data_IF_047217569222
#
_entry.id   IF_047217569222
#
_cell.length_a   1.000
_cell.length_b   1.000
_cell.length_c   1.000
_cell.angle_alpha   90.00
_cell.angle_beta   90.00
_cell.angle_gamma   90.00
#
_symmetry.space_group_name_H-M   'P 1'
#
loop_
_entity.id
_entity.type
_entity.pdbx_description
1 polymer ?
#
# COMPACT_ATOMS: atom_id res chain seq x y z
N UNK A 1 31.26 -22.93 -74.21
CA UNK A 1 29.91 -22.46 -72.69
C UNK A 1 29.69 -23.11 -72.10
N UNK A 2 29.67 -24.09 -71.65
CA UNK A 2 28.48 -25.13 -70.83
C UNK A 2 29.05 -24.91 -69.34
N UNK A 3 29.93 -24.28 -68.98
CA UNK A 3 30.30 -23.86 -67.47
C UNK A 3 29.47 -23.21 -66.60
N UNK A 4 28.51 -22.42 -67.11
CA UNK A 4 28.48 -21.23 -66.30
C UNK A 4 26.85 -21.19 -66.03
N UNK A 5 26.34 -22.74 -66.60
CA UNK A 5 24.89 -22.85 -65.85
C UNK A 5 25.26 -23.49 -65.08
N UNK A 6 26.43 -24.71 -64.42
CA UNK A 6 26.29 -25.10 -63.74
C UNK A 6 26.92 -24.63 -62.32
N UNK A 7 27.70 -23.68 -62.38
CA UNK A 7 27.66 -23.05 -61.42
C UNK A 7 26.87 -21.54 -61.00
N UNK A 8 25.60 -21.41 -62.01
CA UNK A 8 24.40 -20.32 -61.45
C UNK A 8 23.37 -21.52 -60.56
N UNK A 9 23.13 -22.66 -60.74
CA UNK A 9 22.81 -24.05 -60.93
C UNK A 9 23.35 -24.00 -59.02
N UNK A 10 24.61 -24.46 -58.34
CA UNK A 10 24.61 -24.23 -57.54
C UNK A 10 24.61 -22.79 -56.36
N UNK A 11 25.37 -21.66 -56.90
CA UNK A 11 24.58 -20.61 -56.28
C UNK A 11 22.77 -20.49 -56.23
N UNK A 12 22.42 -20.51 -56.68
CA UNK A 12 21.05 -20.89 -56.76
C UNK A 12 20.70 -22.10 -55.33
N UNK A 13 20.91 -23.16 -55.18
CA UNK A 13 20.73 -24.26 -54.21
C UNK A 13 21.68 -23.51 -53.06
N UNK A 14 22.17 -23.01 -53.09
CA UNK A 14 23.29 -22.74 -51.91
C UNK A 14 22.28 -20.95 -51.28
N UNK A 15 21.63 -20.34 -52.10
CA UNK A 15 20.93 -19.06 -51.62
C UNK A 15 19.89 -19.76 -51.45
N UNK A 16 18.94 -20.68 -51.67
CA UNK A 16 18.05 -21.28 -51.25
C UNK A 16 17.95 -22.45 -49.97
N UNK A 17 19.28 -22.95 -49.32
CA UNK A 17 19.55 -23.36 -48.36
C UNK A 17 20.12 -22.07 -46.80
N UNK A 18 20.54 -21.16 -47.20
CA UNK A 18 20.70 -19.86 -46.55
C UNK A 18 19.26 -19.26 -46.45
N UNK A 19 17.89 -19.27 -47.33
CA UNK A 19 16.52 -18.84 -47.01
C UNK A 19 16.31 -19.65 -45.97
N UNK A 20 16.16 -20.86 -46.57
CA UNK A 20 15.29 -22.28 -44.94
C UNK A 20 16.14 -21.92 -44.31
N UNK A 21 17.62 -21.67 -44.31
CA UNK A 21 17.98 -21.75 -42.45
C UNK A 21 17.79 -20.33 -42.00
N UNK A 22 17.42 -19.11 -42.46
CA UNK A 22 16.87 -17.98 -42.40
C UNK A 22 15.75 -18.62 -41.69
N UNK A 23 14.84 -19.01 -42.61
CA UNK A 23 13.08 -19.26 -41.87
C UNK A 23 13.52 -19.84 -41.19
N UNK A 24 13.99 -21.21 -40.98
CA UNK A 24 14.20 -21.99 -39.40
C UNK A 24 14.64 -21.18 -38.28
N UNK A 25 15.42 -20.14 -38.47
CA UNK A 25 15.87 -19.54 -37.16
C UNK A 25 15.20 -18.90 -36.52
N UNK A 26 14.54 -17.85 -37.85
CA UNK A 26 13.05 -17.45 -37.61
C UNK A 26 11.74 -17.80 -36.52
N UNK A 27 11.87 -19.06 -37.72
CA UNK A 27 10.66 -19.29 -36.46
C UNK A 27 10.78 -20.37 -35.66
N UNK A 28 12.45 -20.95 -34.83
CA UNK A 28 12.52 -20.96 -34.12
C UNK A 28 12.84 -19.89 -32.96
N UNK A 29 12.63 -18.42 -33.31
CA UNK A 29 13.28 -17.85 -32.59
C UNK A 29 11.92 -16.96 -31.79
N UNK A 30 10.68 -17.38 -32.86
CA UNK A 30 9.35 -16.97 -32.66
C UNK A 30 8.91 -17.50 -31.66
N UNK A 31 9.28 -18.95 -30.83
CA UNK A 31 8.59 -18.89 -29.59
C UNK A 31 9.18 -18.33 -28.37
N UNK A 32 10.69 -17.97 -28.62
CA UNK A 32 11.43 -17.71 -27.21
C UNK A 32 10.81 -15.87 -27.27
N UNK A 33 10.69 -15.23 -27.96
CA UNK A 33 9.89 -13.66 -28.10
C UNK A 33 8.69 -13.85 -27.70
N UNK A 34 7.70 -15.07 -28.02
CA UNK A 34 6.44 -15.02 -27.50
C UNK A 34 6.29 -15.97 -26.37
N UNK A 35 7.56 -15.99 -25.45
CA UNK A 35 7.10 -15.78 -24.16
C UNK A 35 5.85 -15.09 -23.49
N UNK A 36 4.64 -16.01 -23.78
CA UNK A 36 3.34 -15.32 -22.73
C UNK A 36 4.39 -13.89 -21.93
N UNK A 37 3.92 -12.89 -22.59
CA UNK A 37 3.81 -11.50 -21.34
C UNK A 37 2.68 -12.98 -20.29
N UNK A 38 3.24 -12.80 -19.66
CA UNK A 38 1.74 -13.03 -18.61
C UNK A 38 1.58 -11.76 -18.15
N UNK A 39 0.09 -11.72 -18.62
CA UNK A 39 -0.32 -10.52 -18.21
C UNK A 39 -0.09 -9.87 -16.75
N UNK A 40 1.44 -9.26 -16.81
CA UNK A 40 1.32 -8.70 -15.45
C UNK A 40 0.19 -8.27 -14.71
N UNK A 41 -0.26 -8.60 -14.13
CA UNK A 41 -1.12 -8.46 -13.22
C UNK A 41 -1.20 -6.87 -13.06
N UNK A 42 -2.40 -6.30 -13.52
CA UNK A 42 -2.51 -4.83 -13.54
C UNK A 42 -1.70 -4.22 -13.03
N UNK A 43 -0.68 -3.31 -12.68
CA UNK A 43 0.22 -2.47 -11.64
C UNK A 43 -0.97 -1.72 -11.09
N UNK A 44 -1.85 -2.00 -11.06
CA UNK A 44 -3.04 -1.25 -9.70
C UNK A 44 -2.28 -1.85 -8.66
N UNK A 45 -2.14 -0.82 -7.80
CA UNK A 45 -1.00 -0.38 -6.86
C UNK A 45 -2.89 -0.66 -5.62
N UNK A 46 -2.53 -1.12 -4.20
CA UNK A 46 -3.29 -1.30 -3.34
C UNK A 46 -3.34 -0.08 -2.95
N UNK A 47 -5.12 0.14 -3.12
CA UNK A 47 -5.40 1.51 -2.27
C UNK A 47 -5.44 2.01 -0.94
N UNK A 48 -4.52 2.44 -0.30
CA UNK A 48 -4.65 2.79 1.49
C UNK A 48 -5.10 4.24 1.47
N UNK A 49 -5.95 4.44 2.28
CA UNK A 49 -6.42 5.62 2.95
C UNK A 49 -6.19 5.62 4.61
N UNK A 50 -5.04 7.00 4.82
CA UNK A 50 -5.01 6.91 5.80
C UNK A 50 -5.89 8.40 6.14
N UNK A 51 -6.65 7.75 7.43
CA UNK A 51 -7.54 8.87 7.74
C UNK A 51 -7.15 9.51 9.53
N UNK A 52 -6.09 10.48 9.92
CA UNK A 52 -5.96 11.03 10.67
C UNK A 52 -6.53 11.95 11.72
N UNK A 53 -6.42 11.79 13.16
CA UNK A 53 -7.07 12.40 13.70
C UNK A 53 -7.21 14.26 13.32
N UNK A 54 -6.54 14.48 12.24
CA UNK A 54 -6.02 15.89 11.79
C UNK A 54 -5.48 16.32 10.74
N UNK A 55 -5.31 16.73 9.84
CA UNK A 55 -4.68 16.76 8.23
C UNK A 55 -3.95 18.38 9.09
N UNK A 56 -3.92 19.51 9.61
CA UNK A 56 -3.00 20.31 9.83
C UNK A 56 -2.25 20.22 10.81
N UNK A 57 -2.40 19.25 11.79
CA UNK A 57 -1.58 19.31 12.94
C UNK A 57 -0.11 18.80 12.65
N UNK A 58 0.96 19.28 13.37
CA UNK A 58 2.69 18.92 12.74
C UNK A 58 2.83 17.31 12.99
N UNK A 59 1.94 17.19 14.00
CA UNK A 59 2.19 15.11 14.67
C UNK A 59 1.80 14.82 13.45
N UNK A 60 0.73 14.88 12.77
CA UNK A 60 -0.10 13.36 12.24
C UNK A 60 0.56 14.07 10.56
N UNK A 61 1.24 15.37 10.31
CA UNK A 61 1.90 15.39 8.92
C UNK A 61 3.49 14.58 9.29
N UNK A 62 3.99 14.49 10.22
CA UNK A 62 5.23 13.75 10.81
C UNK A 62 4.95 12.38 10.55
N UNK A 63 3.55 11.76 11.15
CA UNK A 63 3.50 10.37 10.84
C UNK A 63 2.71 9.96 9.80
N UNK A 64 1.95 10.81 8.95
CA UNK A 64 2.07 11.03 7.39
C UNK A 64 3.34 10.56 6.45
N UNK A 65 4.22 11.26 6.59
CA UNK A 65 5.48 11.71 6.18
C UNK A 65 6.32 9.98 6.35
N UNK A 66 6.46 9.37 7.54
CA UNK A 66 6.40 7.84 7.70
C UNK A 66 5.89 7.05 6.80
N UNK A 67 4.89 6.88 7.00
CA UNK A 67 3.32 6.50 6.01
C UNK A 67 3.93 6.50 4.55
N UNK A 68 4.08 8.01 3.85
CA UNK A 68 4.46 7.89 2.40
C UNK A 68 5.64 7.31 2.47
N UNK A 69 6.82 7.69 3.02
CA UNK A 69 7.94 6.66 2.99
C UNK A 69 7.78 4.98 2.47
N UNK A 70 6.92 4.52 3.25
CA UNK A 70 6.76 2.70 3.61
C UNK A 70 5.94 3.05 2.11
N UNK A 71 4.55 3.52 2.08
CA UNK A 71 3.86 3.31 0.90
C UNK A 71 4.72 3.32 -0.47
N UNK A 72 5.41 4.01 -0.39
CA UNK A 72 6.37 4.11 -1.85
C UNK A 72 7.25 2.84 -1.34
N UNK A 73 8.02 2.28 -0.81
CA UNK A 73 8.52 1.14 -0.65
C UNK A 73 7.89 0.36 -0.71
N UNK A 74 6.60 -0.09 -0.55
CA UNK A 74 6.27 -1.26 -1.08
C UNK A 74 4.47 -1.13 -2.30
N UNK A 75 5.22 -0.43 -2.63
CA UNK A 75 4.40 0.09 -4.24
C UNK A 75 2.73 0.36 -3.95
N UNK A 76 2.36 1.35 -2.81
CA UNK A 76 0.93 1.63 -2.93
C UNK A 76 0.42 2.84 -2.94
N UNK A 77 -0.86 3.00 -3.39
CA UNK A 77 -1.73 4.11 -3.07
C UNK A 77 -1.65 4.67 -2.20
N UNK A 78 -1.19 5.82 -1.39
CA UNK A 78 -1.28 6.41 -0.32
C UNK A 78 -2.16 7.74 0.07
N UNK A 79 -3.21 7.14 0.42
CA UNK A 79 -3.85 8.99 -0.10
C UNK A 79 -4.22 8.94 1.75
N UNK A 80 -3.85 10.58 2.19
CA UNK A 80 -4.10 11.46 3.94
C UNK A 80 -4.98 12.14 3.68
N UNK A 81 -6.20 11.25 4.61
CA UNK A 81 -6.68 12.65 4.72
C UNK A 81 -7.35 13.09 6.43
N UNK A 82 -8.17 14.23 6.78
CA UNK A 82 -8.78 13.79 8.04
C UNK A 82 -9.32 15.48 8.17
N UNK A 83 -9.99 15.69 9.27
CA UNK A 83 -10.69 16.48 9.34
C UNK A 83 -9.70 17.75 10.28
N UNK A 84 -10.14 19.15 10.16
CA UNK A 84 -8.98 20.29 10.47
C UNK A 84 -8.99 19.89 12.12
N UNK A 85 -10.02 19.66 12.78
CA UNK A 85 -9.52 19.90 14.25
C UNK A 85 -9.87 17.87 14.62
N UNK A 86 -9.21 17.79 16.03
CA UNK A 86 -8.96 16.35 16.79
C UNK A 86 -10.62 16.48 17.54
N UNK A 87 -12.07 17.21 17.21
CA UNK A 87 -13.25 16.91 17.85
C UNK A 87 -14.24 16.34 17.01
N UNK A 88 -13.64 16.37 15.72
CA UNK A 88 -14.86 16.18 14.65
C UNK A 88 -15.01 14.68 14.14
N UNK A 89 -15.33 13.78 14.68
CA UNK A 89 -15.56 12.54 14.18
C UNK A 89 -16.37 12.24 12.96
N UNK A 90 -17.71 13.25 13.60
CA UNK A 90 -18.41 13.20 12.41
C UNK A 90 -17.71 13.48 10.68
N UNK A 91 -17.05 13.98 10.89
CA UNK A 91 -16.37 14.10 9.17
C UNK A 91 -15.17 13.14 9.12
N UNK A 92 -14.36 12.49 10.07
CA UNK A 92 -14.11 11.42 10.10
C UNK A 92 -14.78 10.12 9.25
N UNK A 93 -16.29 9.71 10.02
CA UNK A 93 -17.01 8.74 9.42
C UNK A 93 -17.58 9.12 8.38
N UNK A 94 -18.25 10.52 7.40
CA UNK A 94 -17.90 10.46 6.31
C UNK A 94 -16.75 10.35 5.31
N UNK A 95 -15.32 10.54 5.91
CA UNK A 95 -14.13 10.16 5.11
C UNK A 95 -13.97 8.67 5.18
N UNK A 96 -14.30 8.05 6.00
CA UNK A 96 -14.18 6.76 6.45
C UNK A 96 -15.70 5.62 5.00
N UNK A 97 -16.95 6.50 5.20
CA UNK A 97 -17.83 5.94 4.59
C UNK A 97 -17.20 6.31 2.88
N UNK A 98 -16.32 7.39 2.70
CA UNK A 98 -16.30 7.40 1.29
C UNK A 98 -15.05 6.80 0.67
N UNK A 99 -13.94 6.62 1.83
CA UNK A 99 -13.04 5.96 1.38
C UNK A 99 -13.41 3.87 0.71
N UNK A 100 -14.07 4.21 1.75
CA UNK A 100 -14.99 2.61 0.88
C UNK A 100 -15.70 2.74 0.12
N UNK A 101 -16.31 3.70 -1.06
CA UNK A 101 -16.90 3.73 -1.82
C UNK A 101 -16.14 4.27 -3.15
N UNK A 102 -15.28 4.83 -2.79
CA UNK A 102 -13.91 5.03 -3.64
C UNK A 102 -12.87 3.76 -3.59
N UNK A 103 -12.72 2.24 -2.99
CA UNK A 103 -12.22 1.21 -3.08
C UNK A 103 -11.02 1.23 -2.58
N UNK A 104 -11.44 1.32 -1.12
CA UNK A 104 -10.18 1.61 -1.06
C UNK A 104 -9.89 0.11 -0.10
N UNK A 105 -8.74 -0.70 -0.04
CA UNK A 105 -8.43 -1.74 0.35
C UNK A 105 -8.28 -1.88 1.66
N UNK A 106 -7.57 -0.77 1.94
CA UNK A 106 -7.16 -0.52 3.63
C UNK A 106 -7.25 0.87 4.47
N UNK A 107 -7.17 0.84 5.51
CA UNK A 107 -7.75 1.96 5.82
C UNK A 107 -7.13 1.82 7.58
N UNK A 108 -6.18 2.77 7.30
CA UNK A 108 -4.98 3.37 8.35
C UNK A 108 -5.86 4.59 9.12
N UNK A 109 -6.38 4.18 10.40
CA UNK A 109 -7.36 4.84 11.12
C UNK A 109 -6.38 5.28 12.49
N UNK A 110 -6.73 6.51 13.22
CA UNK A 110 -7.00 7.23 13.89
C UNK A 110 -8.27 7.68 15.00
N UNK A 111 -8.63 7.34 15.90
CA UNK A 111 -9.94 7.90 16.25
C UNK A 111 -10.11 9.06 16.95
N UNK A 112 -10.91 9.86 16.04
CA UNK A 112 -11.44 11.27 16.98
C UNK A 112 -12.15 11.15 18.40
N UNK A 113 -12.93 9.68 18.23
CA UNK A 113 -13.75 9.40 19.51
C UNK A 113 -14.11 7.91 19.45
N UNK A 114 -14.11 7.15 20.35
CA UNK A 114 -13.41 5.70 21.15
C UNK A 114 -15.08 5.05 19.96
N UNK A 115 -16.05 5.74 20.66
CA UNK A 115 -17.14 5.18 20.61
C UNK A 115 -18.20 5.46 19.49
N UNK A 116 -17.90 6.86 19.14
CA UNK A 116 -18.81 7.33 18.07
C UNK A 116 -18.53 7.24 16.66
N UNK A 117 -17.22 6.87 16.57
CA UNK A 117 -16.36 6.15 15.13
C UNK A 117 -16.77 4.97 15.05
N UNK A 118 -17.21 3.64 16.01
CA UNK A 118 -17.42 2.53 15.89
C UNK A 118 -17.92 1.47 15.03
N UNK A 119 -19.19 2.31 14.71
CA UNK A 119 -19.97 2.09 13.56
C UNK A 119 -19.72 2.29 12.43
N UNK A 120 -18.78 3.29 11.85
CA UNK A 120 -18.33 3.36 10.58
C UNK A 120 -17.21 2.20 10.49
N UNK A 121 -16.48 2.28 11.33
CA UNK A 121 -15.57 1.12 10.90
C UNK A 121 -15.94 -0.69 11.18
N UNK A 122 -17.18 -0.89 11.68
CA UNK A 122 -17.68 -1.88 11.52
C UNK A 122 -18.38 -1.86 10.30
N UNK A 123 -18.83 -1.21 9.74
CA UNK A 123 -19.55 -0.97 8.32
C UNK A 123 -18.30 -1.10 7.10
N UNK A 124 -17.00 -0.52 7.58
CA UNK A 124 -16.21 -0.65 6.26
C UNK A 124 -15.70 -2.12 6.34
N UNK A 125 -15.23 -2.57 7.53
CA UNK A 125 -14.85 -3.89 8.00
C UNK A 125 -15.82 -4.99 7.17
N UNK A 126 -17.07 -4.86 7.61
CA UNK A 126 -18.12 -5.32 6.94
C UNK A 126 -17.91 -5.72 5.70
N UNK A 127 -17.96 -4.28 4.55
CA UNK A 127 -17.83 -4.42 3.22
C UNK A 127 -16.31 -5.03 2.78
N UNK A 128 -15.42 -5.76 3.68
CA UNK A 128 -13.83 -6.09 3.66
C UNK A 128 -12.84 -5.27 2.83
N UNK A 129 -13.00 -4.16 3.54
CA UNK A 129 -11.89 -3.45 3.52
C UNK A 129 -11.29 -3.52 5.56
N UNK A 130 -9.97 -3.73 5.01
CA UNK A 130 -8.89 -3.81 6.28
C UNK A 130 -8.59 -2.62 7.24
N UNK A 131 -9.13 -2.62 8.45
CA UNK A 131 -8.75 -1.39 9.23
C UNK A 131 -7.64 -1.91 9.90
N UNK A 132 -6.80 -0.58 10.12
CA UNK A 132 -5.45 -0.89 11.01
C UNK A 132 -5.37 0.94 11.44
N UNK A 133 -5.42 0.08 12.83
CA UNK A 133 -5.79 0.95 14.35
C UNK A 133 -4.37 1.58 14.41
N UNK A 134 -4.32 3.38 14.55
CA UNK A 134 -2.70 3.73 15.55
C UNK A 134 -3.44 4.68 16.34
N UNK A 135 -2.23 4.80 17.10
CA UNK A 135 -2.12 5.81 18.06
C UNK A 135 -3.92 5.88 19.35
N UNK A 136 -5.00 5.87 18.86
CA UNK A 136 -5.88 6.57 19.09
C UNK A 136 -7.10 5.34 19.09
N UNK A 137 -7.31 4.43 19.69
CA UNK A 137 -8.45 3.35 19.46
C UNK A 137 -9.79 3.72 19.33
N UNK A 138 -10.44 2.07 18.71
CA UNK A 138 -11.81 2.73 18.81
C UNK A 138 -12.19 1.37 18.73
N UNK A 139 -14.18 1.31 19.65
CA UNK A 139 -14.97 0.50 20.37
C UNK A 139 -15.29 -0.47 18.87
N UNK A 140 -14.49 -1.41 18.40
CA UNK A 140 -14.74 -2.12 17.21
C UNK A 140 -14.09 -3.44 17.32
N UNK A 141 -14.45 -4.69 17.63
CA UNK A 141 -13.77 -5.97 16.81
C UNK A 141 -13.17 -6.30 15.49
N UNK A 142 -13.73 -5.49 14.71
CA UNK A 142 -13.51 -5.53 13.17
C UNK A 142 -11.78 -4.76 13.10
N UNK A 143 -11.22 -4.42 13.33
CA UNK A 143 -9.78 -4.10 13.72
C UNK A 143 -9.16 -4.98 13.42
N UNK A 144 -8.36 -4.97 12.03
CA UNK A 144 -7.24 -6.21 11.91
C UNK A 144 -6.43 -6.17 12.42
N UNK A 145 -5.94 -4.55 13.15
CA UNK A 145 -4.11 -4.49 13.81
C UNK A 145 -4.62 -2.93 14.55
N UNK A 146 -4.13 -3.29 15.31
CA UNK A 146 -4.05 -2.27 16.43
C UNK A 146 -2.15 -1.80 16.68
N UNK A 147 -1.70 -0.50 16.73
CA UNK A 147 -0.64 -0.15 16.65
C UNK A 147 -0.44 1.13 17.77
N UNK A 148 -0.11 1.20 18.97
CA UNK A 148 0.17 2.33 19.52
C UNK A 148 0.69 1.52 20.85
N UNK A 149 0.80 2.72 21.86
CA UNK A 149 1.78 2.78 23.03
C UNK A 149 0.93 2.03 23.66
N UNK A 150 0.71 1.45 25.15
CA UNK A 150 0.54 0.81 26.22
C UNK A 150 0.33 2.04 27.08
N UNK A 151 -0.40 3.03 27.29
CA UNK A 151 -0.48 3.73 27.59
C UNK A 151 -0.34 3.79 29.37
N UNK A 152 -0.76 2.55 29.84
CA UNK A 152 -0.85 2.19 31.15
C UNK A 152 0.19 1.90 31.57
N UNK A 153 1.33 0.97 31.02
CA UNK A 153 2.49 0.83 31.37
C UNK A 153 3.52 2.10 31.43
N UNK A 154 3.16 3.10 30.41
CA UNK A 154 3.67 4.07 30.11
C UNK A 154 3.74 5.65 31.34
N UNK A 155 2.17 5.36 31.68
CA UNK A 155 1.72 5.94 33.22
C UNK A 155 2.21 5.62 34.56
N UNK A 156 2.50 4.41 34.57
CA UNK A 156 3.20 3.55 35.50
C UNK A 156 5.04 3.54 35.35
N UNK A 157 5.44 3.52 34.60
CA UNK A 157 6.70 3.96 34.86
C UNK A 157 6.93 5.65 34.51
N UNK A 158 6.63 6.28 34.13
CA UNK A 158 6.56 7.54 34.77
C UNK A 158 6.18 8.03 36.29
N UNK A 159 5.55 7.54 36.48
CA UNK A 159 5.12 7.55 37.83
C UNK A 159 6.25 6.87 38.99
N UNK A 160 6.44 5.98 38.39
CA UNK A 160 7.90 4.94 39.17
C UNK A 160 9.12 5.76 39.27
N UNK A 161 9.70 6.64 37.82
CA UNK A 161 10.80 7.27 37.69
C UNK A 161 10.55 8.23 38.42
N UNK A 162 9.41 9.16 38.81
CA UNK A 162 9.04 10.03 39.45
C UNK A 162 9.32 9.51 41.27
N UNK A 163 8.96 8.98 41.67
CA UNK A 163 8.80 8.47 43.22
C UNK A 163 10.26 8.13 43.60
N UNK A 164 11.13 7.57 42.24
CA UNK A 164 12.60 7.43 42.89
C UNK A 164 13.44 8.47 43.11
N UNK A 165 12.92 9.62 43.03
CA UNK A 165 13.78 10.94 43.08
C UNK A 165 13.31 11.03 44.74
N UNK A 166 13.51 11.05 46.04
CA UNK A 166 13.43 10.57 47.10
C UNK A 166 13.55 12.25 48.20
N UNK A 167 13.82 13.16 47.16
CA UNK A 167 14.20 14.33 47.75
C UNK A 167 13.24 15.31 47.56
N UNK A 168 12.29 15.07 46.67
CA UNK A 168 11.36 16.29 46.13
C UNK A 168 9.98 15.85 46.69
N UNK A 169 8.99 16.68 47.41
CA UNK A 169 7.76 16.80 47.54
C UNK A 169 6.97 16.44 46.40
N UNK A 170 6.34 15.32 45.69
CA UNK A 170 5.90 15.22 44.12
C UNK A 170 4.12 16.40 44.67
N UNK A 171 4.25 17.25 43.95
CA UNK A 171 2.84 18.08 43.82
C UNK A 171 2.33 17.10 42.77
N UNK A 172 1.04 16.03 42.52
CA UNK A 172 0.10 16.23 41.56
C UNK A 172 -0.95 17.56 41.49
#
# INVERSE_FOLDING_TARGET
MKTNRWRNRILWMAFLVCLVLIFCLTAFHRPILNGKESESSSDQKHKVVFIAKSTVSGFWKSVYAGASNAATACNLDLTFEGPKNEEDYETQNQMIAKAVEDGAEVIIFSAVDYEANADAINDAAGKGVKVVVIDSDVDSDSVSCRIGTDNYDAGCKAAEAAMKDENEEIHI
#
